data_IF_102398629953
#
_entry.id   IF_102398629953
#
_cell.length_a   1.000
_cell.length_b   1.000
_cell.length_c   1.000
_cell.angle_alpha   90.00
_cell.angle_beta   90.00
_cell.angle_gamma   90.00
#
_symmetry.space_group_name_H-M   'P 1'
#
loop_
_entity.id
_entity.type
_entity.pdbx_description
1 polymer ?
#
# COMPACT_ATOMS: atom_id res chain seq x y z
N UNK A 1 13.49 -17.19 -8.01
CA UNK A 1 13.30 -17.58 -5.96
C UNK A 1 13.09 -15.82 -5.51
N UNK A 2 12.46 -15.79 -4.11
CA UNK A 2 12.41 -14.13 -3.89
C UNK A 2 13.79 -13.88 -3.15
N UNK A 3 15.03 -14.99 -3.09
CA UNK A 3 15.94 -14.12 -2.46
C UNK A 3 16.66 -13.48 -3.49
N UNK A 4 16.62 -14.03 -5.32
CA UNK A 4 17.96 -12.99 -6.19
C UNK A 4 16.63 -11.50 -6.40
N UNK A 5 15.54 -11.38 -5.82
CA UNK A 5 14.76 -10.21 -6.23
C UNK A 5 15.01 -9.35 -4.93
N UNK A 6 15.53 -9.57 -3.88
CA UNK A 6 15.88 -9.04 -2.95
C UNK A 6 17.09 -8.87 -2.97
N UNK A 7 18.11 -9.40 -3.31
CA UNK A 7 19.39 -8.89 -3.81
C UNK A 7 19.20 -7.75 -4.75
N UNK A 8 18.39 -7.67 -5.55
CA UNK A 8 18.11 -6.52 -7.03
C UNK A 8 17.67 -5.27 -6.15
N UNK A 9 16.43 -5.62 -5.30
CA UNK A 9 15.57 -4.81 -4.69
C UNK A 9 17.29 -3.68 -3.79
N UNK A 10 17.96 -4.44 -2.79
CA UNK A 10 18.92 -4.12 -2.32
C UNK A 10 20.11 -3.01 -3.11
N UNK A 11 20.55 -3.48 -4.22
CA UNK A 11 21.17 -2.95 -4.82
C UNK A 11 20.96 -1.58 -5.69
N UNK A 12 19.21 -0.83 -6.04
CA UNK A 12 18.72 -0.16 -6.40
C UNK A 12 18.68 0.47 -5.36
N UNK A 13 18.32 0.16 -4.06
CA UNK A 13 18.31 1.07 -2.94
C UNK A 13 19.32 1.53 -2.62
N UNK A 14 20.71 0.95 -2.68
CA UNK A 14 22.23 1.49 -2.83
C UNK A 14 22.27 2.77 -3.11
N UNK A 15 21.85 2.84 -5.21
CA UNK A 15 21.98 3.50 -6.26
C UNK A 15 20.97 4.46 -6.17
N UNK A 16 19.56 4.60 -6.15
CA UNK A 16 18.65 5.13 -6.06
C UNK A 16 18.07 5.78 -5.04
N UNK A 17 17.33 6.43 -4.60
CA UNK A 17 16.63 7.28 -3.86
C UNK A 17 15.40 6.17 -3.56
N UNK A 18 15.40 5.49 -2.48
CA UNK A 18 14.79 4.20 -1.68
C UNK A 18 13.02 4.67 -1.85
N UNK A 19 12.90 5.89 -1.61
CA UNK A 19 11.13 6.34 -1.94
C UNK A 19 10.87 5.93 -3.50
N UNK A 20 11.42 5.67 -4.03
CA UNK A 20 11.05 5.36 -5.66
C UNK A 20 11.01 4.10 -5.94
N UNK A 21 12.03 3.18 -5.16
CA UNK A 21 12.13 1.63 -5.34
C UNK A 21 10.99 0.87 -4.68
N UNK A 22 10.13 0.11 -5.09
CA UNK A 22 8.85 -0.89 -4.56
C UNK A 22 9.71 -2.15 -5.05
N UNK A 23 9.30 -2.73 -3.92
CA UNK A 23 9.04 -4.44 -3.80
C UNK A 23 7.55 -4.78 -4.13
N UNK A 24 7.11 -5.93 -5.10
CA UNK A 24 5.76 -6.25 -5.22
C UNK A 24 6.03 -7.47 -5.05
N UNK A 25 5.46 -8.56 -3.94
CA UNK A 25 5.90 -9.80 -3.88
C UNK A 25 4.35 -10.50 -4.29
N UNK A 26 4.63 -11.86 -4.17
CA UNK A 26 3.10 -12.82 -4.51
C UNK A 26 2.60 -12.69 -3.16
N UNK A 27 1.21 -13.08 -3.32
CA UNK A 27 0.72 -12.83 -2.69
C UNK A 27 0.65 -14.32 -1.47
N UNK A 28 1.22 -15.37 -1.78
CA UNK A 28 1.53 -16.41 -0.82
C UNK A 28 2.89 -16.44 -0.57
N UNK A 29 3.09 -16.48 0.61
CA UNK A 29 4.46 -17.35 1.14
C UNK A 29 4.08 -18.64 1.07
N UNK A 30 5.54 -19.55 0.12
CA UNK A 30 5.27 -20.71 0.98
C UNK A 30 6.03 -21.21 1.98
N UNK A 31 5.57 -20.76 2.63
CA UNK A 31 5.28 -20.87 4.06
C UNK A 31 4.55 -22.01 4.55
N UNK A 32 4.83 -23.07 5.66
CA UNK A 32 4.59 -24.25 5.89
C UNK A 32 2.98 -24.14 7.04
N UNK A 33 2.49 -23.01 6.98
CA UNK A 33 1.43 -22.68 8.05
C UNK A 33 0.08 -22.52 7.38
N UNK A 34 -0.25 -22.85 6.64
CA UNK A 34 -1.64 -22.67 6.13
C UNK A 34 -2.46 -21.72 6.64
N UNK A 35 -3.28 -20.51 6.34
CA UNK A 35 -4.18 -19.69 6.91
C UNK A 35 -3.61 -17.95 7.23
N UNK A 36 -2.38 -17.95 7.21
CA UNK A 36 -1.79 -16.43 8.09
C UNK A 36 -1.15 -15.42 6.34
N UNK A 37 -2.34 -14.66 6.39
CA UNK A 37 -1.43 -13.71 5.61
C UNK A 37 -0.09 -12.93 5.72
N UNK A 38 0.49 -13.10 4.57
CA UNK A 38 2.29 -12.24 4.90
C UNK A 38 1.65 -10.71 4.93
N UNK A 39 1.12 -10.20 6.28
CA UNK A 39 1.04 -9.03 6.48
C UNK A 39 2.15 -7.71 5.95
N UNK A 40 3.59 -8.33 5.67
CA UNK A 40 4.56 -7.42 5.17
C UNK A 40 4.19 -7.29 3.77
N UNK A 41 4.11 -8.40 2.96
CA UNK A 41 3.90 -8.63 1.68
C UNK A 41 2.47 -7.89 1.19
N UNK A 42 1.38 -7.75 1.58
CA UNK A 42 0.28 -6.93 1.29
C UNK A 42 0.66 -5.63 1.18
N UNK A 43 1.13 -5.33 2.82
CA UNK A 43 1.80 -3.73 2.50
C UNK A 43 2.77 -3.36 1.28
N UNK A 44 3.69 -4.22 0.82
CA UNK A 44 4.35 -3.74 -0.16
C UNK A 44 3.87 -4.23 -1.46
N UNK A 45 3.08 -5.02 -1.65
CA UNK A 45 2.16 -5.31 -2.83
C UNK A 45 0.94 -3.88 -2.62
N UNK A 46 0.39 -3.63 -1.55
CA UNK A 46 -0.43 -2.36 -1.72
C UNK A 46 0.10 -0.83 -2.07
N UNK A 47 1.32 -0.84 -1.61
CA UNK A 47 2.24 0.13 -1.56
C UNK A 47 2.85 0.41 -3.16
N UNK A 48 3.45 -0.67 -3.97
CA UNK A 48 3.62 -0.23 -5.27
C UNK A 48 2.39 -0.53 -6.14
N UNK A 49 1.32 -0.79 -6.19
CA UNK A 49 0.14 -0.46 -6.85
C UNK A 49 -0.04 1.19 -6.67
N UNK A 50 -0.37 2.00 -5.67
CA UNK A 50 -0.34 3.07 -4.88
C UNK A 50 0.47 3.98 -5.75
N UNK A 51 1.36 3.94 -5.92
CA UNK A 51 2.25 4.26 -6.17
C UNK A 51 2.15 3.92 -8.15
N UNK A 52 2.75 3.28 -8.36
CA UNK A 52 1.53 2.58 -9.75
C UNK A 52 0.57 3.77 -10.58
N UNK A 53 -0.23 3.89 -9.11
CA UNK A 53 -2.05 4.72 -9.93
C UNK A 53 -1.37 6.56 -9.69
N UNK A 54 -0.24 7.05 -8.86
CA UNK A 54 -0.20 8.19 -8.21
C UNK A 54 0.11 8.55 -9.86
N UNK A 55 0.14 9.89 -10.17
CA UNK A 55 0.61 10.78 -11.30
C UNK A 55 1.90 10.98 -10.72
N UNK A 56 3.00 10.95 -12.05
CA UNK A 56 4.46 11.65 -11.82
C UNK A 56 4.31 12.76 -12.47
N UNK A 57 5.07 13.41 -11.36
CA UNK A 57 6.16 14.90 -11.85
C UNK A 57 6.99 14.56 -12.80
N UNK A 58 6.83 15.86 -13.74
CA UNK A 58 8.00 15.58 -14.75
C UNK A 58 9.64 15.15 -14.00
N UNK A 59 10.53 14.00 -15.08
CA UNK A 59 11.59 13.82 -14.21
C UNK A 59 11.37 12.92 -12.81
N UNK A 60 10.14 12.59 -12.54
CA UNK A 60 10.01 11.31 -11.47
C UNK A 60 10.70 10.05 -12.49
N UNK A 61 10.90 8.77 -11.18
CA UNK A 61 10.70 7.98 -11.75
C UNK A 61 10.26 6.41 -10.89
N UNK A 62 9.78 5.71 -10.96
CA UNK A 62 9.48 4.66 -9.99
C UNK A 62 10.01 2.99 -10.48
N UNK A 63 10.57 2.37 -9.94
CA UNK A 63 10.99 1.24 -9.87
C UNK A 63 10.49 -0.11 -8.93
N UNK A 64 9.67 -0.56 -9.64
CA UNK A 64 8.81 -1.73 -9.26
C UNK A 64 9.77 -3.31 -9.76
N UNK A 65 10.41 -3.69 -8.14
CA UNK A 65 10.86 -5.05 -8.11
C UNK A 65 9.78 -6.33 -8.39
N UNK A 66 9.93 -7.12 -8.98
CA UNK A 66 8.99 -8.22 -8.84
C UNK A 66 9.75 -9.65 -9.75
N UNK A 67 9.28 -10.54 -9.32
CA UNK A 67 9.71 -12.20 -9.85
C UNK A 67 8.42 -12.84 -10.43
N UNK A 68 8.58 -13.63 -11.46
CA UNK A 68 7.66 -13.80 -11.98
C UNK A 68 6.46 -14.40 -11.89
N UNK A 69 6.42 -15.61 -10.39
CA UNK A 69 5.30 -15.89 -9.86
C UNK A 69 4.51 -14.96 -9.34
N UNK A 70 4.65 -13.54 -8.92
CA UNK A 70 4.04 -12.36 -8.25
C UNK A 70 3.51 -11.76 -9.58
N UNK A 71 4.20 -11.61 -10.59
CA UNK A 71 3.77 -11.23 -12.01
C UNK A 71 2.75 -11.58 -12.39
N UNK A 72 2.47 -12.82 -12.61
CA UNK A 72 1.19 -14.01 -13.20
C UNK A 72 0.10 -13.89 -12.50
N UNK A 73 0.03 -13.21 -11.00
CA UNK A 73 -0.91 -13.24 -10.36
C UNK A 73 -1.79 -12.10 -10.89
N UNK A 74 -3.19 -12.14 -10.63
CA UNK A 74 -3.57 -10.60 -11.06
C UNK A 74 -4.16 -9.75 -9.43
N UNK A 75 -3.98 -8.53 -9.64
CA UNK A 75 -4.64 -7.30 -9.07
C UNK A 75 -5.78 -6.65 -9.22
N UNK A 76 -6.16 -5.90 -8.06
CA UNK A 76 -7.44 -5.03 -8.23
C UNK A 76 -7.14 -4.27 -9.22
N UNK A 77 -8.36 -3.99 -9.91
CA UNK A 77 -7.72 -3.06 -11.05
C UNK A 77 -8.09 -1.35 -10.77
N UNK A 78 -7.54 -0.08 -11.15
CA UNK A 78 -6.95 1.23 -10.79
C UNK A 78 -8.56 1.56 -10.50
N UNK A 79 -9.55 1.62 -10.81
CA UNK A 79 -10.95 1.95 -10.71
C UNK A 79 -11.28 1.36 -9.35
N UNK A 80 -11.41 0.36 -9.26
CA UNK A 80 -11.68 -0.55 -7.71
C UNK A 80 -10.94 0.20 -6.73
N UNK A 81 -9.73 0.29 -7.15
CA UNK A 81 -8.86 0.61 -5.84
C UNK A 81 -9.24 1.92 -5.66
N UNK A 82 -9.49 2.76 -6.94
CA UNK A 82 -10.30 4.45 -6.27
C UNK A 82 -11.15 4.50 -5.21
N UNK A 83 -12.14 3.46 -5.85
CA UNK A 83 -13.29 3.42 -5.33
C UNK A 83 -13.35 3.05 -3.64
N UNK A 84 -12.51 2.17 -3.23
CA UNK A 84 -11.56 1.05 -2.09
C UNK A 84 -10.79 2.45 -1.18
N UNK A 85 -9.88 3.59 -1.71
CA UNK A 85 -9.76 4.27 -0.77
C UNK A 85 -10.50 5.56 -0.89
N UNK A 86 -10.45 5.91 0.58
CA UNK A 86 -10.73 6.70 1.11
C UNK A 86 -9.76 7.91 1.48
N UNK A 87 -10.05 9.29 0.97
CA UNK A 87 -8.95 10.23 0.87
C UNK A 87 -9.53 11.15 1.85
N UNK A 88 -8.74 12.01 2.33
CA UNK A 88 -9.03 13.10 3.43
C UNK A 88 -7.81 14.34 3.24
N UNK A 89 -8.76 15.51 3.08
CA UNK A 89 -7.90 17.01 3.25
C UNK A 89 -8.46 17.10 4.49
N UNK A 90 -6.90 18.52 4.95
CA UNK A 90 -7.71 19.28 5.90
C UNK A 90 -8.59 20.32 5.49
N UNK A 91 -9.13 20.55 6.24
CA UNK A 91 -10.68 21.06 6.14
C UNK A 91 -11.71 20.52 5.53
N UNK A 92 -11.69 19.20 5.45
CA UNK A 92 -13.06 18.44 4.86
C UNK A 92 -13.64 18.12 5.91
N UNK A 93 -15.07 18.33 5.98
CA UNK A 93 -16.40 18.01 6.73
C UNK A 93 -16.82 16.61 6.53
N UNK A 94 -16.08 15.45 7.67
CA UNK A 94 -16.26 14.23 7.88
C UNK A 94 -16.91 14.01 9.05
N UNK A 95 -18.34 13.16 9.27
CA UNK A 95 -18.52 12.80 10.60
C UNK A 95 -17.78 11.32 11.12
N UNK A 96 -16.83 11.59 11.93
CA UNK A 96 -15.93 10.71 12.49
C UNK A 96 -16.34 9.37 12.57
N UNK A 97 -17.60 8.86 12.59
CA UNK A 97 -18.58 7.60 13.14
C UNK A 97 -18.53 7.31 11.73
N UNK A 98 -18.64 8.04 10.42
CA UNK A 98 -19.11 7.55 9.12
C UNK A 98 -17.42 7.16 8.38
N UNK A 99 -16.60 8.00 9.20
CA UNK A 99 -14.92 7.29 8.63
C UNK A 99 -14.83 6.10 9.40
N UNK A 100 -15.85 5.99 10.72
CA UNK A 100 -15.11 4.55 11.37
C UNK A 100 -16.10 3.56 10.36
N UNK A 101 -17.41 3.94 10.35
CA UNK A 101 -18.09 2.73 9.58
C UNK A 101 -17.38 2.71 7.93
N UNK A 102 -16.55 3.07 7.28
CA UNK A 102 -16.10 3.38 6.33
C UNK A 102 -14.76 2.44 6.42
N UNK A 103 -13.89 2.35 7.36
CA UNK A 103 -12.74 1.98 7.23
C UNK A 103 -13.10 0.35 8.14
N UNK A 104 -14.14 0.14 9.06
CA UNK A 104 -14.65 -0.99 9.46
C UNK A 104 -15.34 -2.02 8.36
N UNK A 105 -16.09 -1.90 7.08
CA UNK A 105 -16.29 -2.00 6.33
C UNK A 105 -15.31 -2.46 5.14
N UNK A 106 -14.42 -1.66 5.43
CA UNK A 106 -12.93 -1.90 4.29
C UNK A 106 -11.68 -2.92 5.19
N UNK A 107 -12.29 -3.51 6.32
CA UNK A 107 -11.35 -4.61 6.75
C UNK A 107 -10.55 -3.93 7.83
N UNK A 108 -10.64 -2.54 8.28
CA UNK A 108 -9.45 -1.92 8.82
C UNK A 108 -10.20 -2.90 10.56
N UNK A 109 -9.35 -2.84 11.43
CA UNK A 109 -9.47 -3.25 13.20
C UNK A 109 -9.49 -2.00 13.84
N UNK A 110 -10.42 -1.67 14.97
CA UNK A 110 -10.25 -0.67 15.56
C UNK A 110 -9.48 -1.27 16.86
N UNK A 111 -8.19 -0.16 17.76
CA UNK A 111 -7.57 -0.67 18.48
C UNK A 111 -7.97 0.48 19.59
N UNK A 112 -6.68 0.26 20.51
CA UNK A 112 -6.42 1.35 21.76
C UNK A 112 -5.55 2.37 21.25
N UNK A 113 -4.56 1.82 20.64
CA UNK A 113 -3.18 2.23 19.88
C UNK A 113 -2.94 1.67 18.37
N UNK A 114 -2.69 2.34 17.01
CA UNK A 114 -2.39 1.85 16.34
C UNK A 114 -0.67 1.51 16.61
N UNK A 115 -0.45 0.09 15.86
CA UNK A 115 0.92 -0.69 15.35
C UNK A 115 1.32 -1.26 14.31
N UNK A 116 -0.08 -1.54 13.74
CA UNK A 116 0.21 -2.32 11.84
C UNK A 116 -0.84 -1.50 11.79
N UNK A 117 -0.83 -2.16 9.95
CA UNK A 117 -1.61 -1.32 9.05
C UNK A 117 -2.64 -2.71 8.75
N UNK A 118 -3.78 -1.72 8.79
CA UNK A 118 -5.04 -2.11 8.86
C UNK A 118 -5.75 -1.81 10.21
N UNK A 119 -5.13 -1.27 11.26
CA UNK A 119 -5.71 -0.84 12.51
C UNK A 119 -5.74 1.10 12.55
N UNK A 120 -6.91 1.26 13.06
CA UNK A 120 -7.34 2.72 13.21
C UNK A 120 -7.71 2.81 14.95
N UNK A 121 -7.57 3.61 15.52
CA UNK A 121 -7.93 3.83 17.10
C UNK A 121 -8.16 5.67 16.87
N UNK A 122 -9.64 5.75 17.58
CA UNK A 122 -10.03 7.04 18.15
C UNK A 122 -10.06 7.61 19.66
N UNK A 123 -9.69 8.44 19.61
CA UNK A 123 -9.37 9.12 21.06
C UNK A 123 -9.62 10.46 21.15
N UNK A 124 -11.38 10.96 21.32
CA UNK A 124 -11.71 12.33 21.71
C UNK A 124 -11.53 12.76 20.08
N UNK A 125 -11.12 13.82 19.57
CA UNK A 125 -10.96 14.46 18.24
C UNK A 125 -9.57 13.86 17.58
N UNK A 126 -9.08 12.94 18.26
CA UNK A 126 -7.91 12.04 17.35
C UNK A 126 -8.19 11.15 16.92
N UNK A 127 -8.16 10.87 15.28
CA UNK A 127 -8.33 9.78 15.00
C UNK A 127 -6.99 9.48 14.11
N UNK A 128 -6.49 8.21 14.89
CA UNK A 128 -4.98 7.36 14.09
C UNK A 128 -5.30 6.04 13.31
N UNK A 129 -4.77 6.32 12.08
CA UNK A 129 -4.76 5.21 11.09
C UNK A 129 -3.94 4.64 10.65
N UNK A 130 -3.81 3.09 10.18
CA UNK A 130 -2.78 3.03 9.83
C UNK A 130 -2.97 2.24 8.14
N UNK A 131 -2.85 3.00 7.32
CA UNK A 131 -3.20 2.81 5.58
C UNK A 131 -2.08 1.41 5.33
N UNK A 132 -2.39 0.65 4.72
CA UNK A 132 -1.66 -0.80 4.22
C UNK A 132 -0.83 0.00 2.91
N UNK A 133 -0.98 0.83 2.55
CA UNK A 133 0.26 1.46 1.54
C UNK A 133 1.14 2.39 1.91
N UNK A 134 1.24 2.24 3.18
CA UNK A 134 2.11 3.51 3.84
C UNK A 134 3.13 3.12 5.11
N UNK A 135 4.32 3.13 4.96
CA UNK A 135 5.28 2.93 5.84
C UNK A 135 5.26 3.30 7.74
N UNK A 136 4.18 4.44 7.65
CA UNK A 136 4.05 5.25 9.07
C UNK A 136 2.60 5.34 9.06
N UNK A 137 1.71 5.46 10.56
CA UNK A 137 -0.19 5.93 10.26
C UNK A 137 0.23 7.41 10.44
N UNK A 138 -0.96 7.70 10.07
CA UNK A 138 -1.54 8.89 9.91
C UNK A 138 -1.76 9.40 11.00
N UNK A 139 -2.05 10.71 11.45
CA UNK A 139 -3.24 11.00 13.22
C UNK A 139 -3.85 12.33 12.31
N UNK A 140 -5.29 12.28 11.95
CA UNK A 140 -5.89 12.99 12.02
C UNK A 140 -6.58 13.60 13.10
N UNK A 141 -6.62 14.77 13.04
CA UNK A 141 -7.16 15.78 14.52
C UNK A 141 -8.17 16.54 13.64
N UNK A 142 -9.46 16.39 14.94
CA UNK A 142 -10.56 17.20 14.22
C UNK A 142 -10.97 18.13 15.52
N UNK A 143 -11.83 19.15 14.73
CA UNK A 143 -12.42 19.94 15.72
C UNK A 143 -14.00 19.86 15.58
N UNK A 144 -14.48 19.35 16.15
CA UNK A 144 -16.06 18.58 15.93
C UNK A 144 -15.96 17.95 14.41
N UNK A 145 -16.93 18.34 13.38
CA UNK A 145 -16.12 16.99 12.34
C UNK A 145 -15.04 17.58 11.60
N UNK A 146 -14.83 18.97 11.20
CA UNK A 146 -14.11 19.18 10.40
C UNK A 146 -12.49 18.78 10.89
N UNK A 147 -11.31 18.38 9.66
CA UNK A 147 -10.21 17.71 9.91
C UNK A 147 -9.47 18.91 10.59
N UNK A 148 -8.76 19.29 11.11
CA UNK A 148 -7.53 20.67 11.68
C UNK A 148 -6.59 20.50 10.99
N UNK A 149 -6.02 18.82 11.50
CA UNK A 149 -4.66 18.77 10.45
C UNK A 149 -4.49 17.49 10.44
N UNK A 150 -3.78 16.97 9.59
CA UNK A 150 -3.12 15.87 9.12
C UNK A 150 -1.64 15.65 9.50
N UNK A 151 -0.96 14.22 10.38
CA UNK A 151 0.19 14.28 10.43
C UNK A 151 0.69 12.63 10.32
N UNK A 152 1.82 12.50 10.07
CA UNK A 152 2.45 11.39 10.05
C UNK A 152 2.95 11.30 11.64
N UNK A 153 3.07 9.59 11.91
CA UNK A 153 3.56 9.78 13.51
C UNK A 153 4.60 8.35 13.22
N UNK A 154 5.31 8.62 14.40
CA UNK A 154 6.40 7.42 14.85
C UNK A 154 5.41 6.42 16.01
N UNK A 155 5.22 5.11 15.63
CA UNK A 155 4.94 4.24 16.36
C UNK A 155 5.40 4.03 17.54
N UNK A 156 6.58 4.17 17.52
CA UNK A 156 7.79 3.52 18.64
C UNK A 156 7.42 4.74 20.14
N UNK A 157 7.78 5.95 19.67
CA UNK A 157 7.72 7.57 20.45
C UNK A 157 6.48 8.35 20.54
N UNK A 158 5.11 7.45 19.49
CA UNK A 158 3.73 8.61 19.08
C UNK A 158 3.92 10.09 18.89
N UNK A 159 5.25 10.11 18.27
CA UNK A 159 5.80 11.46 18.11
C UNK A 159 5.10 12.09 16.39
N UNK A 160 4.48 13.15 16.58
CA UNK A 160 4.26 13.75 15.47
C UNK A 160 5.68 14.28 13.83
N UNK A 161 5.80 13.74 13.10
CA UNK A 161 6.94 13.48 12.02
C UNK A 161 6.49 14.62 11.04
N UNK A 162 5.82 14.23 10.24
CA UNK A 162 5.10 15.14 8.68
C UNK A 162 3.85 16.07 9.07
N UNK A 163 3.60 16.93 8.33
CA UNK A 163 2.12 17.80 8.25
C UNK A 163 1.85 17.42 6.96
N UNK A 164 0.94 17.16 6.87
CA UNK A 164 -0.18 16.58 4.99
C UNK A 164 -1.11 17.65 4.77
N UNK A 165 -1.27 17.58 4.00
CA UNK A 165 -2.18 18.89 3.67
C UNK A 165 -3.81 17.74 3.28
N UNK A 166 -3.29 16.60 2.46
CA UNK A 166 -4.64 15.41 2.27
C UNK A 166 -3.24 13.56 2.82
N UNK A 167 -4.21 12.92 2.81
CA UNK A 167 -4.02 11.11 2.75
C UNK A 167 -4.93 10.47 2.15
N UNK A 168 -4.01 9.35 1.44
CA UNK A 168 -4.95 8.12 1.21
C UNK A 168 -4.66 7.57 2.14
N UNK A 169 -6.21 6.93 2.45
CA UNK A 169 -6.01 5.53 3.39
C UNK A 169 -6.66 4.73 2.41
N UNK A 170 -5.20 3.45 2.06
CA UNK A 170 -5.92 2.56 1.30
C UNK A 170 -6.26 0.91 2.26
N UNK A 171 -7.20 0.10 2.10
CA UNK A 171 -7.33 -1.19 1.95
C UNK A 171 -6.37 -2.13 1.94
N UNK A 172 -6.57 -3.11 2.18
CA UNK A 172 -5.76 -4.39 2.11
C UNK A 172 -6.65 -5.13 0.68
N UNK A 173 -6.18 -4.85 -0.50
CA UNK A 173 -6.54 -5.20 -1.95
C UNK A 173 -6.85 -6.72 -1.97
N UNK A 174 -6.18 -7.43 -1.56
CA UNK A 174 -6.05 -8.49 -2.10
C UNK A 174 -7.44 -9.68 -1.58
N UNK A 175 -8.35 -8.87 -0.63
CA UNK A 175 -9.75 -9.73 -0.56
C UNK A 175 -10.87 -8.82 -1.43
N UNK A 176 -10.75 -7.82 -2.02
CA UNK A 176 -11.30 -7.12 -2.89
C UNK A 176 -12.17 -8.15 -3.31
N UNK A 177 -13.64 -7.98 -4.04
CA UNK A 177 -14.86 -9.08 -4.70
C UNK A 177 -14.74 -7.93 -6.32
N UNK A 178 -13.91 -7.07 -7.06
CA UNK A 178 -13.47 -6.33 -7.86
C UNK A 178 -12.97 -6.90 -9.40
N UNK A 179 -13.22 -6.22 -10.42
CA UNK A 179 -12.19 -6.63 -11.37
C UNK A 179 -10.83 -7.13 -10.99
N UNK A 180 -10.10 -8.27 -11.85
CA UNK A 180 -9.04 -7.89 -11.61
C UNK A 180 -7.88 -8.44 -12.98
N UNK A 181 -6.90 -7.15 -13.16
CA UNK A 181 -6.18 -7.15 -14.00
C UNK A 181 -4.92 -8.14 -13.80
N UNK A 182 -3.85 -8.25 -14.49
CA UNK A 182 -2.24 -8.57 -14.46
C UNK A 182 -1.75 -6.98 -14.27
N UNK A 183 -0.57 -6.92 -13.53
CA UNK A 183 -0.13 -6.13 -12.34
C UNK A 183 0.92 -5.16 -14.17
N UNK A 184 1.09 -5.57 -15.31
CA UNK A 184 1.34 -5.06 -16.58
C UNK A 184 0.38 -4.24 -17.15
N UNK A 185 -0.85 -4.93 -17.30
CA UNK A 185 -1.97 -4.07 -17.64
C UNK A 185 -1.87 -2.85 -16.32
N UNK A 186 -2.26 -2.67 -14.99
CA UNK A 186 -2.32 -2.00 -14.18
C UNK A 186 -1.08 -0.93 -14.44
N UNK A 187 0.21 -1.18 -14.64
CA UNK A 187 1.07 -0.37 -14.94
C UNK A 187 1.15 0.54 -16.17
N UNK A 188 0.66 -0.09 -16.98
CA UNK A 188 0.32 1.12 -18.12
C UNK A 188 1.52 0.93 -19.23
N UNK A 189 1.91 2.50 -19.33
CA UNK A 189 2.98 2.28 -20.63
C UNK A 189 4.20 2.43 -19.26
N UNK A 190 4.76 1.53 -19.43
CA UNK A 190 6.19 1.17 -18.39
C UNK A 190 7.50 0.57 -19.48
N UNK A 191 8.52 0.88 -18.84
CA UNK A 191 9.57 0.02 -19.62
C UNK A 191 10.03 -1.13 -18.93
N UNK A 192 10.20 -2.22 -19.26
CA UNK A 192 9.99 -3.61 -18.47
C UNK A 192 11.77 -4.35 -18.70
N UNK A 193 12.26 -4.58 -17.39
CA UNK A 193 13.58 -5.25 -17.46
C UNK A 193 13.84 -6.57 -17.06
N UNK A 194 13.82 -7.05 -17.91
CA UNK A 194 13.86 -8.96 -17.65
C UNK A 194 15.46 -9.46 -17.39
N UNK A 195 15.79 -9.99 -15.99
CA UNK A 195 17.17 -10.27 -16.19
C UNK A 195 17.39 -11.60 -16.84
N UNK A 196 16.30 -12.67 -16.94
CA UNK A 196 16.65 -13.63 -17.80
C UNK A 196 15.36 -13.96 -18.45
N UNK A 197 14.82 -13.69 -19.79
CA UNK A 197 13.74 -13.38 -20.46
C UNK A 197 13.16 -15.40 -20.67
N UNK A 198 14.45 -15.78 -20.68
CA UNK A 198 13.86 -17.28 -21.29
C UNK A 198 13.22 -18.14 -19.87
N UNK A 199 14.25 -17.34 -18.81
CA UNK A 199 13.77 -18.05 -17.60
C UNK A 199 12.14 -17.72 -17.33
N UNK A 200 11.54 -16.46 -17.44
CA UNK A 200 10.44 -15.80 -17.03
C UNK A 200 9.63 -15.97 -18.00
N UNK A 201 9.64 -16.43 -19.10
CA UNK A 201 8.56 -16.77 -19.94
C UNK A 201 8.91 -18.41 -19.83
N UNK A 202 9.54 -19.51 -19.66
CA UNK A 202 8.96 -20.57 -18.68
C UNK A 202 8.43 -20.64 -18.08
N UNK A 203 8.80 -19.77 -16.63
CA UNK A 203 8.29 -19.42 -15.33
C UNK A 203 6.53 -19.13 -15.59
N UNK A 204 6.18 -18.32 -16.52
CA UNK A 204 5.07 -17.89 -17.09
C UNK A 204 4.05 -18.55 -17.67
N UNK A 205 4.62 -19.66 -18.34
CA UNK A 205 3.74 -20.82 -18.89
C UNK A 205 3.74 -22.03 -17.84
N UNK A 206 4.12 -22.43 -16.41
CA UNK A 206 3.97 -23.07 -16.13
C UNK A 206 3.22 -22.60 -14.27
N UNK A 207 2.53 -21.33 -14.61
CA UNK A 207 1.85 -20.96 -13.47
C UNK A 207 0.33 -20.79 -14.07
#
# INVERSE_FOLDING_TARGET
SSAASDVYKRQFYALLDEKQVYFFPGSYKRSIVYGTEDAQGVVQRTAALSALRREMAAGEYRIICTYPEALAERVTDPDSMRRETVRVKVGDRLAIGELEELLADSGFTKVDFVYEPGQYSLRGGIFDVFSFSESKPYRLDFFGEEVDSIRRFEISSQLSADRLNEVEIVPNLNGFAGDRISLLAFAGEATYWFFDPDYVLRRGNDL
#
